data_IF_359245954275
#
_entry.id   IF_359245954275
#
_cell.length_a   1.000
_cell.length_b   1.000
_cell.length_c   1.000
_cell.angle_alpha   90.00
_cell.angle_beta   90.00
_cell.angle_gamma   90.00
#
_symmetry.space_group_name_H-M   'P 1'
#
loop_
_entity.id
_entity.type
_entity.pdbx_description
1 polymer ?
#
# COMPACT_ATOMS: atom_id res chain seq x y z
N UNK A 1 62.50 50.71 50.67
CA UNK A 1 61.48 49.58 50.87
C UNK A 1 60.21 49.47 50.77
N UNK A 2 59.58 49.39 49.10
CA UNK A 2 58.49 49.82 48.46
C UNK A 2 58.71 48.88 47.13
N UNK A 3 59.32 47.83 46.95
CA UNK A 3 59.13 47.73 45.50
C UNK A 3 58.89 45.90 45.27
N UNK A 4 58.85 44.87 46.40
CA UNK A 4 58.60 43.73 46.46
C UNK A 4 56.95 42.97 46.89
N UNK A 5 55.99 43.69 46.85
CA UNK A 5 54.57 43.57 47.69
C UNK A 5 53.77 43.05 46.34
N UNK A 6 54.11 44.05 45.29
CA UNK A 6 53.17 44.31 44.11
C UNK A 6 53.39 42.83 42.80
N UNK A 7 54.49 42.18 43.11
CA UNK A 7 54.63 41.01 42.35
C UNK A 7 53.91 39.56 42.89
N UNK A 8 53.50 39.51 43.65
CA UNK A 8 53.00 38.50 44.59
C UNK A 8 51.35 38.80 44.46
N UNK A 9 51.06 39.82 44.57
CA UNK A 9 49.47 39.92 44.33
C UNK A 9 48.88 40.08 42.74
N UNK A 10 49.93 40.34 41.34
CA UNK A 10 49.73 40.15 40.34
C UNK A 10 49.69 38.82 39.67
N UNK A 11 50.33 37.52 40.53
CA UNK A 11 50.28 36.39 40.61
C UNK A 11 49.12 35.77 41.46
N UNK A 12 48.49 36.21 42.27
CA UNK A 12 47.20 35.75 42.54
C UNK A 12 46.07 36.20 41.73
N UNK A 13 45.57 37.23 41.13
CA UNK A 13 45.36 37.46 40.57
C UNK A 13 44.76 36.77 38.72
N UNK A 14 46.16 36.46 38.71
CA UNK A 14 46.07 35.36 37.39
C UNK A 14 45.89 34.08 37.88
N UNK A 15 46.14 33.35 38.83
CA UNK A 15 45.43 32.23 39.07
C UNK A 15 43.78 32.06 39.98
N UNK A 16 43.46 33.46 40.05
CA UNK A 16 42.26 33.33 40.70
C UNK A 16 41.31 33.60 39.28
N UNK A 17 41.35 33.77 37.70
CA UNK A 17 41.11 34.18 36.99
C UNK A 17 41.02 32.55 35.96
N UNK A 18 42.18 31.95 36.47
CA UNK A 18 41.45 30.30 35.89
C UNK A 18 40.42 30.06 36.91
N UNK A 19 39.45 30.46 36.36
CA UNK A 19 38.28 30.09 36.37
C UNK A 19 38.33 28.90 35.92
N UNK A 20 38.42 27.59 35.82
CA UNK A 20 37.81 26.46 35.54
C UNK A 20 36.30 26.74 35.03
N UNK A 21 36.45 27.32 33.44
CA UNK A 21 35.46 26.79 32.36
C UNK A 21 35.35 25.06 33.19
N UNK A 22 34.63 25.08 33.58
CA UNK A 22 33.63 23.89 33.55
C UNK A 22 33.42 23.94 32.19
N UNK A 23 33.96 22.60 31.20
CA UNK A 23 33.29 22.95 30.02
C UNK A 23 31.84 22.61 30.43
N UNK A 24 30.81 23.41 30.46
CA UNK A 24 29.31 22.82 29.90
C UNK A 24 29.40 21.37 29.01
N UNK A 25 30.70 20.29 28.84
CA UNK A 25 30.62 18.87 28.17
C UNK A 25 29.10 18.95 28.06
N UNK A 26 28.01 19.36 27.40
CA UNK A 26 26.52 19.14 26.89
C UNK A 26 26.63 18.02 26.53
N UNK A 27 25.72 17.41 27.50
CA UNK A 27 25.76 15.46 27.99
C UNK A 27 25.43 15.15 26.54
N UNK A 28 26.40 13.95 25.79
CA UNK A 28 26.29 13.49 24.73
C UNK A 28 24.96 13.60 24.57
N UNK A 29 24.20 13.83 22.86
CA UNK A 29 22.47 13.90 22.69
C UNK A 29 22.71 12.41 22.60
N UNK A 30 21.58 12.15 23.23
CA UNK A 30 20.89 10.19 23.31
C UNK A 30 20.65 9.87 22.01
N UNK A 31 21.04 9.08 21.15
CA UNK A 31 20.02 8.20 20.12
C UNK A 31 19.25 6.99 20.56
N UNK A 32 19.81 6.12 21.81
CA UNK A 32 19.18 5.36 22.04
C UNK A 32 17.89 4.91 22.23
N UNK A 33 17.40 4.11 21.90
CA UNK A 33 15.67 3.12 21.65
C UNK A 33 15.66 2.64 22.43
N UNK A 34 14.21 3.58 23.62
CA UNK A 34 14.49 2.52 24.95
C UNK A 34 12.65 2.51 24.49
N UNK A 35 11.83 1.38 25.20
CA UNK A 35 10.74 0.97 26.01
C UNK A 35 10.29 2.39 26.48
N UNK A 36 8.83 2.51 26.01
CA UNK A 36 7.80 3.22 26.39
C UNK A 36 6.74 2.39 26.64
N UNK A 37 5.55 3.63 27.31
CA UNK A 37 4.31 2.94 27.75
C UNK A 37 3.38 2.13 26.19
N UNK A 38 3.83 2.75 25.15
CA UNK A 38 2.98 2.87 23.98
C UNK A 38 4.46 1.51 23.25
N UNK A 39 5.26 1.77 23.01
CA UNK A 39 6.23 0.84 22.63
C UNK A 39 7.14 -0.18 23.39
N UNK A 40 7.44 -1.51 23.24
CA UNK A 40 8.05 -2.65 23.46
C UNK A 40 9.12 -2.84 22.74
N UNK A 41 10.59 -2.43 23.49
CA UNK A 41 11.69 -2.93 22.47
C UNK A 41 12.45 -4.55 23.24
N UNK A 42 11.88 -5.56 22.27
CA UNK A 42 12.33 -6.43 22.59
C UNK A 42 13.66 -6.84 22.45
N UNK A 43 14.20 -6.87 21.05
CA UNK A 43 15.50 -6.86 21.32
C UNK A 43 16.33 -5.89 19.59
N UNK A 44 17.62 -5.77 19.99
CA UNK A 44 18.57 -5.26 19.24
C UNK A 44 19.77 -5.89 18.18
N UNK A 45 19.78 -5.28 17.49
CA UNK A 45 20.99 -6.06 16.35
C UNK A 45 22.49 -5.35 17.29
N UNK A 46 23.77 -5.40 17.10
CA UNK A 46 24.80 -4.90 17.32
C UNK A 46 25.12 -3.55 17.15
N UNK A 47 24.31 -3.16 16.02
CA UNK A 47 24.56 -1.67 15.38
C UNK A 47 23.35 -1.04 16.07
N UNK A 48 23.25 -0.97 17.05
CA UNK A 48 21.88 -0.91 17.95
C UNK A 48 20.48 -0.20 17.53
N UNK A 49 20.58 -1.03 16.12
CA UNK A 49 18.99 -1.13 15.40
C UNK A 49 17.94 -2.22 16.21
N UNK A 50 16.72 -1.56 15.96
CA UNK A 50 15.54 -2.49 16.49
C UNK A 50 15.72 -3.60 15.63
N UNK A 51 15.95 -5.28 16.53
CA UNK A 51 15.51 -6.29 16.02
C UNK A 51 14.60 -7.02 15.61
N UNK A 52 13.54 -6.37 17.21
CA UNK A 52 12.08 -6.73 17.43
C UNK A 52 11.82 -5.76 18.32
N UNK A 53 10.38 -5.64 18.48
CA UNK A 53 9.82 -4.49 19.01
C UNK A 53 8.30 -5.30 19.07
N UNK A 54 6.96 -4.31 19.54
CA UNK A 54 5.80 -4.25 19.53
C UNK A 54 5.32 -2.68 19.81
N UNK A 55 4.30 -2.52 18.99
CA UNK A 55 3.57 -0.92 19.21
C UNK A 55 2.28 -1.74 20.39
N UNK A 56 1.71 -1.06 21.39
CA UNK A 56 0.82 -0.98 21.93
C UNK A 56 -0.63 0.22 21.70
N UNK A 57 -1.92 0.10 21.37
CA UNK A 57 -2.87 0.87 21.86
C UNK A 57 -3.31 0.45 23.37
N UNK A 58 -4.10 1.26 23.28
CA UNK A 58 -4.64 1.26 24.59
C UNK A 58 -5.26 0.07 25.20
N UNK A 59 -4.72 -0.06 26.22
CA UNK A 59 -5.34 -1.43 27.08
C UNK A 59 -4.22 -2.58 26.89
N UNK A 60 -3.07 -2.28 26.95
CA UNK A 60 -1.48 -2.79 26.87
C UNK A 60 -1.94 -4.58 25.61
N UNK A 61 -3.03 -3.95 24.62
CA UNK A 61 -3.14 -4.89 23.65
C UNK A 61 -2.20 -4.46 22.72
N UNK A 62 -1.23 -5.33 22.17
CA UNK A 62 -0.73 -4.83 20.98
C UNK A 62 -1.38 -4.41 19.44
N UNK A 63 -1.12 -3.07 18.59
CA UNK A 63 -1.44 -2.72 17.48
C UNK A 63 -0.82 -3.55 16.61
N UNK A 64 0.69 -3.89 16.81
CA UNK A 64 2.06 -4.31 16.22
C UNK A 64 2.84 -4.80 16.42
N UNK A 65 3.01 -6.15 15.54
CA UNK A 65 4.04 -6.67 15.95
C UNK A 65 5.42 -6.75 14.93
N UNK A 66 6.73 -6.36 15.00
CA UNK A 66 7.57 -6.59 13.84
C UNK A 66 9.01 -6.99 14.29
N UNK A 67 9.55 -7.35 13.37
CA UNK A 67 11.32 -7.90 13.06
C UNK A 67 11.86 -7.36 11.99
N UNK A 68 12.93 -6.51 11.96
CA UNK A 68 13.73 -6.60 11.35
C UNK A 68 15.18 -6.92 10.95
N UNK A 69 15.56 -7.53 9.82
CA UNK A 69 16.73 -7.51 9.44
C UNK A 69 18.18 -6.77 10.08
N UNK A 70 18.97 -6.97 10.10
CA UNK A 70 20.45 -5.57 10.67
C UNK A 70 20.17 -4.57 9.51
N UNK A 71 20.13 -4.62 7.69
CA UNK A 71 19.97 -3.17 7.35
C UNK A 71 18.91 -2.98 7.76
N UNK A 72 17.64 -3.03 8.10
CA UNK A 72 16.41 -1.87 8.68
C UNK A 72 15.19 -2.35 7.72
N UNK A 73 15.86 -3.38 6.88
CA UNK A 73 14.23 -4.19 5.96
C UNK A 73 13.83 -4.99 7.04
N UNK A 74 12.00 -4.60 6.88
CA UNK A 74 11.30 -5.72 7.06
C UNK A 74 11.58 -6.70 7.15
N UNK A 75 11.65 -7.81 8.25
CA UNK A 75 11.33 -9.25 7.90
C UNK A 75 10.02 -9.79 7.91
N UNK A 76 9.69 -9.29 9.12
CA UNK A 76 7.85 -9.64 9.34
C UNK A 76 7.45 -8.88 10.27
N UNK A 77 6.01 -8.39 9.89
CA UNK A 77 5.43 -7.72 10.81
C UNK A 77 3.51 -8.38 10.58
N UNK A 78 3.34 -8.13 12.13
CA UNK A 78 1.62 -8.12 11.97
C UNK A 78 0.94 -7.35 12.51
N UNK A 79 0.18 -7.10 11.93
CA UNK A 79 -0.92 -5.61 12.23
C UNK A 79 -2.16 -6.06 12.59
N UNK A 80 -2.08 -5.52 13.76
CA UNK A 80 -3.75 -5.68 14.57
C UNK A 80 -4.44 -4.56 14.49
N UNK A 81 -5.94 -5.23 14.20
CA UNK A 81 -6.90 -3.94 13.66
C UNK A 81 -7.75 -4.37 15.62
N UNK A 82 -8.31 -2.94 15.47
CA UNK A 82 -8.86 -2.61 16.90
C UNK A 82 -10.41 -2.54 16.54
N UNK A 83 -11.23 -2.06 15.35
CA UNK A 83 -12.62 -2.86 14.96
C UNK A 83 -12.78 -3.94 14.31
N UNK A 84 -13.97 -4.48 14.17
CA UNK A 84 -14.86 -4.01 14.94
C UNK A 84 -14.57 -4.98 16.50
N UNK A 85 -13.56 -5.64 16.77
CA UNK A 85 -13.00 -5.78 17.83
C UNK A 85 -11.56 -6.11 17.72
N UNK A 86 -10.59 -6.19 18.20
CA UNK A 86 -9.28 -6.70 18.47
C UNK A 86 -9.15 -7.64 17.98
N UNK A 87 -8.51 -7.51 16.72
CA UNK A 87 -7.80 -9.18 15.88
C UNK A 87 -6.75 -8.42 15.23
N UNK A 88 -5.94 -9.81 14.80
CA UNK A 88 -4.84 -10.24 13.69
C UNK A 88 -6.11 -9.64 11.91
N UNK A 89 -4.88 -8.61 11.84
CA UNK A 89 -5.18 -8.05 10.57
C UNK A 89 -4.64 -8.76 9.51
N UNK A 90 -3.39 -8.23 9.17
CA UNK A 90 -2.62 -8.55 8.45
C UNK A 90 -1.15 -9.13 9.22
N UNK A 91 -0.71 -10.32 8.49
CA UNK A 91 0.60 -10.56 8.36
C UNK A 91 1.57 -10.93 6.99
N UNK A 92 2.74 -10.11 7.12
CA UNK A 92 3.99 -10.15 5.63
C UNK A 92 5.17 -10.55 6.27
N UNK A 93 5.66 -10.97 4.88
CA UNK A 93 7.27 -11.41 5.63
C UNK A 93 7.69 -11.35 3.78
N UNK A 94 9.06 -10.85 4.33
CA UNK A 94 9.82 -10.14 3.21
C UNK A 94 11.01 -10.69 3.52
N UNK A 95 12.14 -10.43 1.88
CA UNK A 95 13.87 -10.54 1.88
C UNK A 95 14.48 -10.22 2.51
N UNK A 96 15.71 -10.23 2.62
CA UNK A 96 16.98 -9.69 3.51
C UNK A 96 17.13 -8.44 2.06
N UNK A 97 16.50 -8.64 0.82
CA UNK A 97 16.27 -7.38 0.34
C UNK A 97 15.13 -6.05 -0.30
N UNK A 98 14.23 -6.49 0.69
CA UNK A 98 12.62 -6.05 1.01
C UNK A 98 12.28 -6.34 -0.08
N UNK A 99 11.76 -7.64 -0.42
CA UNK A 99 10.81 -8.40 -1.73
C UNK A 99 10.12 -9.01 -1.07
N UNK A 100 8.50 -8.83 -0.98
CA UNK A 100 7.92 -9.57 -0.51
C UNK A 100 8.02 -10.98 -0.91
N UNK A 101 7.70 -11.81 0.63
CA UNK A 101 7.31 -13.47 0.23
C UNK A 101 6.43 -14.21 0.40
N UNK A 102 5.38 -13.67 1.36
CA UNK A 102 4.18 -13.82 1.29
C UNK A 102 3.22 -12.63 2.36
N UNK A 103 1.81 -12.27 1.88
CA UNK A 103 1.25 -11.88 2.74
C UNK A 103 0.02 -12.51 2.86
N UNK A 104 -0.54 -12.26 4.45
CA UNK A 104 -1.86 -13.15 4.58
C UNK A 104 -3.05 -12.00 5.17
N UNK A 105 -4.32 -12.14 5.30
CA UNK A 105 -5.44 -10.89 5.69
C UNK A 105 -6.16 -11.71 6.37
N UNK A 106 -6.28 -11.28 7.36
CA UNK A 106 -7.15 -12.14 8.21
C UNK A 106 -9.29 -11.19 8.55
N UNK A 107 -10.18 -12.26 8.85
CA UNK A 107 -11.28 -11.39 8.82
C UNK A 107 -11.31 -11.41 10.66
N UNK A 108 -12.41 -10.41 11.17
CA UNK A 108 -12.53 -9.93 12.59
C UNK A 108 -12.92 -11.20 13.40
N UNK A 109 -13.19 -12.56 12.49
CA UNK A 109 -13.55 -13.93 13.28
C UNK A 109 -12.60 -14.45 13.35
N UNK A 110 -10.71 -14.08 12.81
CA UNK A 110 -9.95 -14.78 12.63
C UNK A 110 -9.17 -15.58 11.91
N UNK A 111 -10.24 -15.35 10.54
CA UNK A 111 -9.92 -17.00 9.38
C UNK A 111 -9.41 -15.81 8.40
N UNK A 112 -9.00 -16.83 7.32
CA UNK A 112 -8.04 -16.43 6.74
C UNK A 112 -8.63 -15.98 5.55
N UNK A 113 -9.05 -14.68 5.08
CA UNK A 113 -9.89 -13.80 3.94
C UNK A 113 -9.09 -13.67 2.55
N UNK A 114 -7.72 -13.60 2.85
CA UNK A 114 -6.70 -13.52 1.15
C UNK A 114 -5.69 -13.96 1.32
N UNK A 115 -4.84 -14.77 0.96
CA UNK A 115 -3.20 -14.36 0.84
C UNK A 115 -2.65 -14.06 -0.19
N UNK A 116 -1.25 -14.13 -0.25
CA UNK A 116 -0.60 -13.66 -1.79
C UNK A 116 0.82 -14.31 -1.18
N UNK A 117 1.08 -15.07 -2.49
CA UNK A 117 2.51 -15.61 -2.42
C UNK A 117 3.37 -14.77 -3.53
N UNK A 118 4.75 -14.37 -3.31
CA UNK A 118 5.49 -13.74 -4.08
C UNK A 118 6.73 -14.35 -4.84
N UNK A 119 7.11 -14.19 -5.61
CA UNK A 119 8.27 -15.11 -6.60
C UNK A 119 9.09 -13.34 -7.29
N UNK A 120 10.44 -13.56 -6.69
CA UNK A 120 10.88 -12.01 -6.74
C UNK A 120 10.46 -11.11 -6.62
N UNK A 121 9.84 -11.11 -5.32
CA UNK A 121 8.96 -9.54 -5.20
C UNK A 121 7.58 -9.51 -5.84
N UNK A 122 7.49 -9.94 -7.05
CA UNK A 122 6.25 -10.34 -8.05
C UNK A 122 4.91 -11.25 -7.63
N UNK A 123 3.68 -10.59 -7.39
CA UNK A 123 3.16 -11.56 -6.98
C UNK A 123 2.70 -13.07 -8.21
N UNK A 124 2.56 -14.38 -7.78
CA UNK A 124 2.95 -15.42 -7.99
C UNK A 124 1.48 -16.25 -8.21
N UNK A 125 0.76 -16.27 -7.04
CA UNK A 125 -0.67 -16.57 -6.61
C UNK A 125 -1.26 -15.68 -5.68
N UNK A 126 -2.09 -15.13 -5.95
CA UNK A 126 -3.38 -14.26 -4.89
C UNK A 126 -4.55 -15.44 -4.58
N UNK A 127 -4.80 -15.66 -3.36
CA UNK A 127 -5.93 -16.78 -2.90
C UNK A 127 -6.99 -15.92 -2.06
N UNK A 128 -8.19 -16.19 -2.61
CA UNK A 128 -9.17 -15.32 -1.81
C UNK A 128 -10.23 -16.62 -1.58
N UNK A 129 -10.61 -15.85 -0.13
CA UNK A 129 -11.36 -17.10 0.83
C UNK A 129 -13.18 -16.69 1.05
N UNK A 130 -13.94 -17.07 0.63
CA UNK A 130 -15.53 -17.00 1.41
C UNK A 130 -16.62 -18.12 1.90
N UNK A 131 -17.40 -17.43 2.00
CA UNK A 131 -18.42 -18.54 2.10
C UNK A 131 -19.10 -19.03 0.92
N UNK A 132 -19.20 -18.62 -0.23
CA UNK A 132 -19.31 -19.13 -1.40
C UNK A 132 -18.34 -19.88 -2.08
N UNK A 133 -16.86 -19.76 -1.84
CA UNK A 133 -15.98 -20.29 -2.51
C UNK A 133 -14.67 -19.70 -2.33
N UNK A 134 -14.07 -20.46 -3.01
CA UNK A 134 -12.31 -19.93 -3.38
C UNK A 134 -11.83 -19.58 -4.51
N UNK A 135 -11.43 -18.23 -5.01
CA UNK A 135 -10.71 -18.25 -5.81
C UNK A 135 -9.53 -17.74 -5.76
N UNK A 136 -8.51 -18.19 -6.68
CA UNK A 136 -7.25 -18.67 -6.90
C UNK A 136 -6.57 -17.70 -8.50
N UNK A 137 -5.69 -16.96 -8.44
CA UNK A 137 -5.31 -16.02 -8.92
C UNK A 137 -4.15 -15.97 -9.48
N UNK A 138 -3.84 -16.58 -10.28
CA UNK A 138 -2.64 -16.90 -11.19
C UNK A 138 -1.77 -15.60 -11.85
N UNK A 139 -0.45 -15.82 -11.44
CA UNK A 139 0.41 -14.79 -11.89
C UNK A 139 1.36 -15.18 -13.11
N UNK A 140 2.05 -14.69 -13.78
CA UNK A 140 3.28 -15.12 -14.34
C UNK A 140 4.20 -13.62 -14.89
N UNK A 141 5.44 -13.13 -13.94
CA UNK A 141 6.30 -11.90 -13.36
C UNK A 141 5.46 -11.01 -13.36
N UNK A 142 4.52 -11.32 -11.96
CA UNK A 142 3.53 -10.51 -11.80
C UNK A 142 2.14 -10.38 -12.65
N UNK A 143 2.11 -10.55 -13.94
CA UNK A 143 0.68 -10.38 -14.51
C UNK A 143 -0.16 -11.63 -14.39
N UNK A 144 -0.87 -10.98 -14.08
CA UNK A 144 -2.58 -12.17 -13.96
C UNK A 144 -2.93 -12.58 -14.88
N UNK A 145 -2.65 -14.05 -15.33
CA UNK A 145 -2.80 -14.92 -16.31
C UNK A 145 -3.87 -15.60 -16.30
N UNK A 146 -4.70 -15.89 -15.38
CA UNK A 146 -6.21 -16.52 -14.98
C UNK A 146 -6.74 -16.17 -13.49
N UNK A 147 -7.35 -16.34 -13.18
CA UNK A 147 -8.65 -16.55 -12.31
C UNK A 147 -9.33 -17.92 -12.34
N UNK A 148 -9.82 -18.44 -11.52
CA UNK A 148 -10.46 -20.04 -11.27
C UNK A 148 -11.11 -19.88 -9.93
N UNK A 149 -12.22 -19.68 -10.16
CA UNK A 149 -13.05 -19.98 -8.72
C UNK A 149 -13.75 -21.42 -8.44
N UNK A 150 -13.88 -21.55 -7.40
CA UNK A 150 -14.26 -23.17 -7.19
C UNK A 150 -15.45 -22.58 -5.95
N UNK A 151 -16.40 -23.13 -6.30
CA UNK A 151 -17.54 -23.16 -5.25
C UNK A 151 -17.50 -24.17 -3.86
N UNK A 152 -18.43 -23.67 -3.11
CA UNK A 152 -17.76 -23.86 -1.21
C UNK A 152 -18.06 -25.20 -1.72
N UNK A 153 -19.02 -25.86 -2.30
CA UNK A 153 -19.65 -27.19 -2.08
C UNK A 153 -19.49 -27.86 -3.42
N UNK A 154 -18.14 -27.93 -3.97
CA UNK A 154 -17.71 -27.99 -5.54
C UNK A 154 -19.01 -28.16 -6.47
N UNK A 155 -19.88 -27.44 -6.64
CA UNK A 155 -21.14 -27.65 -7.46
C UNK A 155 -20.87 -27.26 -8.58
N UNK A 156 -20.01 -26.15 -8.47
CA UNK A 156 -19.32 -25.44 -9.78
C UNK A 156 -17.87 -24.77 -10.06
N UNK A 157 -17.50 -24.84 -11.21
CA UNK A 157 -16.31 -23.67 -11.66
C UNK A 157 -16.14 -22.98 -12.49
N UNK A 158 -15.50 -21.90 -12.30
CA UNK A 158 -15.05 -20.84 -13.54
C UNK A 158 -13.78 -20.53 -13.55
N UNK A 159 -13.74 -20.44 -15.39
CA UNK A 159 -11.76 -19.79 -15.26
C UNK A 159 -11.90 -18.87 -16.01
N UNK A 160 -11.36 -18.09 -15.82
CA UNK A 160 -11.13 -16.66 -16.88
C UNK A 160 -10.00 -16.63 -16.99
N UNK A 161 -8.93 -17.34 -18.09
CA UNK A 161 -7.88 -17.29 -18.44
C UNK A 161 -7.65 -15.29 -19.26
N UNK A 162 -6.34 -14.73 -18.86
CA UNK A 162 -6.33 -13.68 -19.53
C UNK A 162 -5.20 -13.58 -20.99
N UNK A 163 -5.86 -12.77 -21.76
CA UNK A 163 -4.61 -12.63 -22.83
C UNK A 163 -4.28 -11.12 -23.15
N UNK A 164 -3.63 -10.86 -22.22
CA UNK A 164 -3.55 -9.26 -22.64
C UNK A 164 -2.80 -8.78 -23.74
N UNK A 165 -1.95 -9.91 -24.30
CA UNK A 165 -0.99 -9.03 -25.59
C UNK A 165 -1.89 -9.38 -26.63
N UNK A 166 -2.58 -10.08 -26.71
CA UNK A 166 -3.76 -10.34 -27.72
C UNK A 166 -5.24 -9.36 -27.48
N UNK A 167 -5.30 -8.60 -26.11
CA UNK A 167 -6.71 -7.40 -25.72
C UNK A 167 -7.89 -8.79 -25.45
N UNK A 168 -7.63 -10.12 -25.19
CA UNK A 168 -9.18 -11.08 -25.17
C UNK A 168 -8.60 -11.89 -23.65
N UNK A 169 -9.89 -12.48 -23.47
CA UNK A 169 -9.96 -13.53 -22.37
C UNK A 169 -11.38 -14.27 -22.56
N UNK A 170 -10.44 -15.58 -22.59
CA UNK A 170 -11.73 -17.14 -22.33
C UNK A 170 -12.32 -16.79 -20.78
N UNK A 171 -13.36 -17.40 -20.84
CA UNK A 171 -14.18 -17.15 -19.67
C UNK A 171 -14.70 -19.13 -19.86
N UNK A 172 -14.91 -19.74 -19.30
CA UNK A 172 -14.80 -21.33 -19.34
C UNK A 172 -15.75 -21.79 -17.66
N UNK A 173 -17.22 -22.19 -17.79
CA UNK A 173 -17.63 -22.56 -16.34
C UNK A 173 -18.24 -23.84 -16.52
N UNK A 174 -17.60 -24.69 -15.91
CA UNK A 174 -18.70 -26.06 -15.52
C UNK A 174 -19.17 -25.71 -14.43
N UNK A 175 -20.54 -26.97 -14.15
CA UNK A 175 -21.60 -26.99 -13.52
C UNK A 175 -22.07 -28.49 -12.85
N UNK A 176 -21.74 -29.18 -12.11
CA UNK A 176 -22.00 -30.88 -11.98
C UNK A 176 -21.29 -31.39 -12.96
N UNK A 177 -20.10 -31.18 -13.79
CA UNK A 177 -18.90 -31.81 -14.26
C UNK A 177 -19.58 -31.33 -16.07
N UNK A 178 -20.63 -30.74 -15.65
CA UNK A 178 -21.08 -30.28 -17.61
C UNK A 178 -20.62 -28.95 -17.87
N UNK A 179 -20.12 -28.68 -19.03
CA UNK A 179 -19.33 -27.31 -19.46
C UNK A 179 -20.52 -26.32 -19.80
N UNK A 180 -20.36 -25.50 -19.06
CA UNK A 180 -22.22 -24.85 -19.68
C UNK A 180 -21.93 -23.38 -19.95
N UNK A 181 -20.58 -23.28 -20.30
CA UNK A 181 -20.05 -21.35 -21.16
C UNK A 181 -18.51 -21.75 -21.20
N UNK A 182 -18.24 -21.52 -22.25
CA UNK A 182 -16.58 -21.49 -22.93
C UNK A 182 -16.86 -20.50 -24.33
N UNK A 183 -16.92 -19.18 -23.98
CA UNK A 183 -16.77 -18.03 -24.43
C UNK A 183 -15.38 -17.09 -24.57
N UNK A 184 -15.30 -16.16 -25.26
CA UNK A 184 -14.37 -15.38 -25.62
C UNK A 184 -15.15 -13.79 -25.17
N UNK A 185 -14.01 -13.54 -24.44
CA UNK A 185 -14.68 -11.54 -24.49
C UNK A 185 -13.26 -10.94 -24.28
N UNK A 186 -13.30 -9.39 -24.98
CA UNK A 186 -12.68 -8.25 -24.72
C UNK A 186 -11.58 -9.09 -23.22
N UNK A 187 -10.88 -8.86 -23.59
CA UNK A 187 -9.54 -8.78 -21.94
C UNK A 187 -9.92 -6.83 -21.28
N UNK A 188 -10.35 -7.11 -20.35
CA UNK A 188 -10.70 -5.98 -19.08
C UNK A 188 -9.92 -6.71 -17.89
N UNK A 189 -8.75 -5.74 -17.17
CA UNK A 189 -8.49 -5.55 -16.27
C UNK A 189 -8.79 -6.30 -14.97
N UNK A 190 -8.63 -7.13 -14.54
CA UNK A 190 -9.46 -7.51 -13.54
C UNK A 190 -11.04 -8.11 -13.40
N UNK A 191 -11.45 -7.82 -14.65
CA UNK A 191 -12.72 -8.56 -15.22
C UNK A 191 -12.46 -10.27 -14.88
N UNK A 192 -14.06 -10.93 -13.96
CA UNK A 192 -14.10 -12.37 -13.24
C UNK A 192 -12.65 -12.12 -12.51
N UNK A 193 -12.40 -11.80 -11.91
CA UNK A 193 -11.34 -11.76 -10.63
C UNK A 193 -12.39 -11.99 -9.17
N UNK A 194 -13.57 -11.53 -9.37
CA UNK A 194 -14.55 -12.42 -8.54
C UNK A 194 -14.46 -11.99 -7.34
N UNK A 195 -13.36 -10.80 -6.50
CA UNK A 195 -13.30 -10.20 -5.40
C UNK A 195 -14.09 -10.01 -4.66
N UNK A 196 -14.82 -10.90 -3.67
CA UNK A 196 -15.80 -11.63 -3.36
C UNK A 196 -16.33 -10.82 -1.78
N UNK A 197 -16.25 -9.79 -1.89
CA UNK A 197 -17.21 -9.61 -0.72
C UNK A 197 -18.88 -9.79 -1.18
N UNK A 198 -19.49 -10.81 -0.99
CA UNK A 198 -21.15 -11.24 -1.45
C UNK A 198 -21.40 -10.75 -2.90
N UNK A 199 -20.49 -9.51 -3.76
CA UNK A 199 -21.37 -9.88 -5.44
C UNK A 199 -20.45 -10.28 -6.69
N UNK A 200 -21.20 -10.90 -7.51
CA UNK A 200 -20.27 -11.55 -8.45
C UNK A 200 -19.77 -10.67 -9.85
N UNK A 201 -18.50 -10.85 -9.44
CA UNK A 201 -17.84 -9.46 -10.58
C UNK A 201 -18.51 -10.22 -11.65
N UNK A 202 -19.54 -9.59 -12.57
CA UNK A 202 -19.61 -10.65 -14.09
C UNK A 202 -18.33 -11.15 -14.70
N UNK A 203 -18.30 -12.33 -14.88
CA UNK A 203 -17.17 -12.92 -15.44
C UNK A 203 -17.80 -12.86 -17.07
N UNK A 204 -19.09 -12.68 -17.90
CA UNK A 204 -19.17 -12.51 -19.27
C UNK A 204 -19.53 -10.94 -19.60
N UNK A 205 -19.26 -9.71 -18.73
CA UNK A 205 -20.05 -8.74 -18.79
C UNK A 205 -20.83 -8.82 -20.23
N UNK A 206 -21.87 -8.94 -19.85
CA UNK A 206 -22.30 -8.96 -21.19
C UNK A 206 -23.50 -7.12 -21.47
N UNK A 207 -22.93 -6.51 -21.06
CA UNK A 207 -22.91 -4.98 -21.14
C UNK A 207 -22.00 -4.35 -22.34
N UNK A 208 -20.96 -4.87 -22.83
CA UNK A 208 -19.76 -4.45 -22.89
C UNK A 208 -20.19 -3.51 -24.44
N UNK A 209 -21.34 -4.20 -25.05
CA UNK A 209 -21.53 -3.14 -26.55
C UNK A 209 -22.57 -2.12 -26.83
N UNK A 210 -23.25 -1.39 -25.06
CA UNK A 210 -23.93 -0.51 -25.06
C UNK A 210 -23.04 0.82 -25.41
N UNK A 211 -23.70 1.67 -26.04
CA UNK A 211 -22.89 3.06 -26.46
C UNK A 211 -22.12 3.85 -25.76
N UNK A 212 -20.93 3.44 -25.75
CA UNK A 212 -20.10 4.29 -24.36
C UNK A 212 -20.15 5.78 -24.90
N UNK A 213 -20.18 6.95 -23.51
CA UNK A 213 -19.98 8.56 -24.02
C UNK A 213 -18.54 8.21 -22.69
N UNK A 214 -17.63 9.01 -23.99
CA UNK A 214 -16.59 9.58 -23.07
C UNK A 214 -16.19 10.75 -22.42
N UNK A 215 -16.40 11.13 -21.19
CA UNK A 215 -16.92 12.27 -20.80
C UNK A 215 -15.42 12.75 -20.07
N UNK A 216 -14.78 13.70 -20.96
CA UNK A 216 -13.35 14.39 -19.96
C UNK A 216 -13.63 15.17 -19.26
N UNK A 217 -12.63 14.92 -17.69
CA UNK A 217 -12.56 16.13 -16.90
C UNK A 217 -11.24 16.52 -16.77
N UNK A 218 -10.59 16.28 -17.29
CA UNK A 218 -9.57 17.03 -17.09
C UNK A 218 -8.72 17.60 -15.80
N UNK A 219 -8.53 16.68 -15.24
CA UNK A 219 -8.16 17.07 -13.31
C UNK A 219 -6.91 16.81 -13.43
N UNK A 220 -5.99 17.72 -12.45
CA UNK A 220 -4.64 17.39 -12.09
C UNK A 220 -4.39 17.56 -10.43
N UNK A 221 -4.27 17.03 -9.60
CA UNK A 221 -4.19 17.07 -7.99
C UNK A 221 -2.54 16.76 -7.94
N UNK A 222 -2.12 17.86 -6.82
CA UNK A 222 -1.03 17.32 -6.09
C UNK A 222 -0.60 17.55 -4.75
N UNK A 223 -0.33 17.36 -3.99
CA UNK A 223 0.30 17.51 -2.81
C UNK A 223 1.47 17.52 -2.18
N UNK A 224 2.33 18.76 -1.70
CA UNK A 224 3.43 18.61 -1.39
C UNK A 224 4.13 17.43 -0.26
N UNK A 225 5.19 17.02 0.28
CA UNK A 225 4.94 15.82 1.41
C UNK A 225 4.60 16.16 2.51
N UNK A 226 4.44 16.02 3.28
CA UNK A 226 3.84 15.81 4.40
C UNK A 226 3.78 15.36 5.44
N UNK A 227 4.32 15.29 6.92
CA UNK A 227 4.20 14.10 7.86
C UNK A 227 2.40 13.56 8.39
N UNK A 228 2.27 12.50 8.08
CA UNK A 228 1.09 11.54 8.21
C UNK A 228 1.38 10.69 9.26
N UNK A 229 0.65 11.04 10.36
CA UNK A 229 0.66 9.89 10.85
C UNK A 229 -1.02 9.03 11.28
N UNK A 230 -0.19 7.51 10.88
CA UNK A 230 -1.44 6.59 11.19
C UNK A 230 -2.05 6.54 9.32
N UNK A 231 -0.73 7.21 8.75
CA UNK A 231 -1.23 6.93 7.07
C UNK A 231 -2.05 6.00 6.71
N UNK A 232 -3.06 5.93 5.86
CA UNK A 232 -3.66 5.15 5.10
C UNK A 232 -3.30 5.43 3.42
N UNK A 233 -2.59 4.92 2.75
CA UNK A 233 -2.42 5.17 1.11
C UNK A 233 -3.74 5.08 0.62
N UNK A 234 -4.79 4.55 1.11
CA UNK A 234 -6.02 4.64 0.43
C UNK A 234 -6.81 6.56 0.23
N UNK A 235 -6.30 7.23 1.19
CA UNK A 235 -6.64 8.75 0.77
C UNK A 235 -5.88 9.16 -0.13
N UNK A 236 -5.23 8.97 -0.56
CA UNK A 236 -4.30 9.05 -2.05
C UNK A 236 -4.77 8.52 -3.08
N UNK A 237 -5.46 7.94 -3.34
CA UNK A 237 -5.44 7.06 -4.19
C UNK A 237 -6.96 6.52 -4.62
N UNK A 238 -7.52 5.83 -5.75
CA UNK A 238 -8.80 5.64 -5.83
C UNK A 238 -8.98 4.10 -5.78
N UNK A 239 -10.14 3.56 -4.87
CA UNK A 239 -10.74 2.16 -5.24
C UNK A 239 -10.74 1.39 -6.00
N UNK A 240 -9.87 0.37 -7.12
CA UNK A 240 -10.23 -0.05 -8.34
C UNK A 240 -11.48 -0.24 -8.73
N UNK A 241 -11.84 -0.56 -7.93
CA UNK A 241 -13.63 -1.38 -7.63
C UNK A 241 -14.59 -1.12 -6.41
N UNK A 242 -14.99 -0.14 -7.10
CA UNK A 242 -16.84 0.13 -5.65
C UNK A 242 -17.57 -0.44 -6.57
N UNK A 243 -18.04 -1.37 -5.52
CA UNK A 243 -19.01 -1.71 -5.40
C UNK A 243 -20.58 -0.86 -4.90
N UNK A 244 -21.87 -1.50 -5.71
CA UNK A 244 -23.38 -0.67 -4.93
C UNK A 244 -23.29 -0.94 -3.52
N UNK A 245 -23.23 -1.87 -3.00
CA UNK A 245 -22.62 -2.38 -1.28
C UNK A 245 -21.74 -1.19 -0.77
N UNK A 246 -21.98 -0.28 -0.28
CA UNK A 246 -21.16 1.15 -0.06
C UNK A 246 -19.98 0.26 1.44
N UNK A 247 -18.86 -0.07 0.96
CA UNK A 247 -18.56 -0.41 2.39
C UNK A 247 -17.40 1.00 2.60
N UNK A 248 -17.57 0.94 3.94
CA UNK A 248 -17.05 1.97 4.97
C UNK A 248 -15.47 1.37 5.80
N UNK A 249 -14.88 1.00 5.41
CA UNK A 249 -13.39 0.70 5.90
C UNK A 249 -13.51 1.84 7.32
N UNK A 250 -13.93 1.56 8.48
CA UNK A 250 -12.86 1.96 9.69
C UNK A 250 -11.26 2.41 9.73
N UNK A 251 -10.93 2.74 10.90
CA UNK A 251 -9.87 2.91 11.27
C UNK A 251 -9.04 1.91 10.82
N UNK A 252 -8.73 0.88 10.10
CA UNK A 252 -8.00 0.22 9.29
C UNK A 252 -7.84 0.21 7.83
N UNK A 253 -6.62 -0.37 7.17
CA UNK A 253 -6.51 -0.75 5.72
C UNK A 253 -7.49 -1.38 5.54
N UNK A 254 -7.97 -0.96 4.01
CA UNK A 254 -9.24 -1.71 3.68
C UNK A 254 -9.11 -2.80 2.99
N UNK A 255 -9.26 -3.95 3.89
CA UNK A 255 -8.79 -5.54 3.44
C UNK A 255 -9.73 -5.55 1.99
N UNK A 256 -10.93 -4.97 1.70
CA UNK A 256 -10.86 -5.07 0.27
C UNK A 256 -10.34 -4.24 -1.29
N UNK A 257 -10.46 -3.03 -0.27
CA UNK A 257 -8.77 -2.28 -1.61
C UNK A 257 -7.88 -3.02 -1.74
N UNK A 258 -7.37 -3.58 -0.68
CA UNK A 258 -5.81 -4.51 -0.81
C UNK A 258 -5.85 -5.96 -1.47
N UNK A 259 -7.18 -6.61 -1.92
CA UNK A 259 -7.55 -7.49 -2.81
C UNK A 259 -7.62 -6.74 -3.72
N UNK A 260 -8.52 -5.76 -4.54
CA UNK A 260 -8.61 -5.09 -5.64
C UNK A 260 -7.74 -4.10 -6.32
N UNK A 261 -6.65 -3.72 -5.26
CA UNK A 261 -5.89 -2.43 -6.08
C UNK A 261 -3.98 -3.05 -5.79
N UNK A 262 -3.55 -3.91 -6.59
CA UNK A 262 -1.92 -4.36 -6.28
C UNK A 262 -1.05 -2.94 -5.98
N UNK A 263 -1.34 -1.66 -6.30
CA UNK A 263 -0.53 -0.41 -6.01
C UNK A 263 -0.80 -0.56 -4.32
N UNK A 264 -1.92 -0.65 -3.91
CA UNK A 264 -2.70 -0.20 -2.40
C UNK A 264 -1.90 -1.80 -1.56
N UNK A 265 -2.16 -2.79 -1.99
CA UNK A 265 -1.05 -3.93 -1.31
C UNK A 265 -0.12 -3.80 -0.90
N UNK A 266 0.71 -3.09 -2.38
CA UNK A 266 2.58 -3.22 -2.53
C UNK A 266 2.83 -2.12 -1.68
N UNK A 267 2.11 -1.00 -0.93
CA UNK A 267 2.66 -0.09 -0.04
C UNK A 267 2.16 -0.45 1.31
N UNK A 268 0.72 -1.29 1.55
CA UNK A 268 0.58 -1.68 2.82
C UNK A 268 1.67 -2.38 2.99
N UNK A 269 1.97 -3.53 2.23
CA UNK A 269 3.21 -4.50 2.62
C UNK A 269 4.59 -4.25 2.84
N UNK A 270 4.56 -2.80 1.92
CA UNK A 270 5.98 -2.59 2.13
C UNK A 270 6.19 -1.93 3.44
N UNK A 271 5.27 -0.79 3.71
CA UNK A 271 5.67 -0.14 4.92
C UNK A 271 4.12 -0.74 6.13
N UNK A 272 4.03 -2.07 6.50
CA UNK A 272 2.91 -2.21 7.29
C UNK A 272 3.34 -1.84 8.63
N UNK A 273 4.77 -1.35 9.05
CA UNK A 273 4.70 -0.24 9.92
C UNK A 273 5.69 0.96 9.94
N UNK A 274 4.55 1.88 10.75
CA UNK A 274 5.29 3.42 10.35
C UNK A 274 5.66 4.02 11.77
N UNK A 275 6.87 4.03 11.89
CA UNK A 275 7.60 4.43 13.39
C UNK A 275 6.80 5.95 13.28
N UNK A 276 5.92 6.14 14.59
CA UNK A 276 5.72 7.51 14.37
C UNK A 276 5.16 8.21 12.90
N UNK A 277 4.77 7.90 12.31
CA UNK A 277 4.10 8.03 11.22
C UNK A 277 5.01 8.22 9.72
N UNK A 278 4.66 8.58 8.73
CA UNK A 278 5.83 8.90 7.61
C UNK A 278 5.32 10.28 6.63
N UNK A 279 6.50 10.41 5.68
CA UNK A 279 6.42 11.75 4.69
C UNK A 279 5.86 10.91 3.44
N UNK A 280 4.74 11.52 3.19
CA UNK A 280 4.03 11.24 1.93
C UNK A 280 3.94 12.72 1.28
N UNK A 281 4.27 12.60 -0.20
CA UNK A 281 3.58 13.34 -1.32
C UNK A 281 3.27 12.65 -2.43
N UNK A 282 1.89 13.44 -3.09
CA UNK A 282 1.06 12.60 -4.09
C UNK A 282 0.93 13.68 -5.43
N UNK A 283 0.62 12.96 -6.60
CA UNK A 283 -0.24 13.01 -7.41
C UNK A 283 -1.56 12.73 -8.46
N UNK A 284 -2.52 12.95 -8.30
CA UNK A 284 -3.03 12.26 -9.45
C UNK A 284 -3.81 12.92 -10.61
N UNK A 285 -3.82 12.81 -11.84
CA UNK A 285 -4.29 13.08 -13.18
C UNK A 285 -5.26 11.88 -13.67
N UNK A 286 -6.47 12.74 -13.42
CA UNK A 286 -7.99 12.28 -13.67
C UNK A 286 -8.41 13.08 -15.22
N UNK A 287 -8.06 11.75 -16.47
CA UNK A 287 -8.28 12.47 -17.77
C UNK A 287 -9.98 12.32 -18.13
N UNK A 288 -10.95 11.50 -17.63
CA UNK A 288 -12.08 11.29 -17.78
C UNK A 288 -12.44 9.72 -17.85
N UNK A 289 -13.75 9.28 -17.94
CA UNK A 289 -14.22 8.01 -17.71
C UNK A 289 -15.41 7.76 -19.27
N UNK A 290 -15.30 6.52 -18.98
CA UNK A 290 -16.79 5.87 -19.99
C UNK A 290 -17.30 5.82 -19.14
N UNK A 291 -18.76 5.99 -19.53
CA UNK A 291 -20.44 5.15 -19.00
C UNK A 291 -20.91 4.41 -19.73
N UNK A 292 -21.12 3.64 -19.16
CA UNK A 292 -21.85 2.15 -20.04
C UNK A 292 -23.51 2.52 -19.23
N UNK A 293 -24.37 1.78 -20.28
CA UNK A 293 -25.61 1.83 -19.96
C UNK A 293 -26.09 0.33 -19.79
N UNK A 294 -27.20 0.23 -18.76
CA UNK A 294 -27.95 -1.05 -18.65
C UNK A 294 -29.14 -0.80 -19.80
N UNK A 295 -28.83 -1.36 -21.00
CA UNK A 295 -29.46 -1.27 -21.82
C UNK A 295 -30.66 -2.08 -21.70
N UNK A 296 -31.88 -1.60 -21.98
CA UNK A 296 -33.27 -2.30 -22.10
C UNK A 296 -32.89 -3.68 -23.06
N UNK A 297 -32.57 -3.99 -23.84
CA UNK A 297 -32.21 -5.02 -25.64
C UNK A 297 -31.69 -5.68 -24.68
N UNK A 298 -30.35 -5.64 -23.96
CA UNK A 298 -28.89 -6.40 -23.13
C UNK A 298 -30.61 -7.18 -22.05
N UNK A 299 -30.74 -6.34 -21.20
CA UNK A 299 -32.06 -7.05 -20.41
C UNK A 299 -32.56 -7.83 -20.71
N UNK A 300 -33.67 -7.54 -21.92
CA UNK A 300 -34.56 -7.94 -22.44
C UNK A 300 -34.26 -9.64 -22.91
N UNK A 301 -32.83 -9.48 -23.61
CA UNK A 301 -32.34 -10.46 -23.60
C UNK A 301 -32.15 -11.58 -22.67
N UNK A 302 -31.69 -10.97 -21.51
CA UNK A 302 -31.32 -11.92 -20.67
C UNK A 302 -32.32 -12.22 -19.84
N UNK A 303 -33.58 -11.39 -19.76
CA UNK A 303 -34.51 -12.04 -18.93
C UNK A 303 -35.09 -13.37 -18.80
N UNK A 304 -35.49 -13.67 -19.93
CA UNK A 304 -35.81 -15.48 -19.84
C UNK A 304 -34.40 -16.12 -19.70
N UNK A 305 -32.99 -16.13 -19.10
CA UNK A 305 -32.47 -16.80 -18.89
C UNK A 305 -31.78 -16.61 -17.16
N UNK A 306 -32.31 -15.54 -16.84
CA UNK A 306 -32.35 -14.93 -15.37
C UNK A 306 -33.81 -15.56 -14.74
N UNK A 307 -35.12 -15.79 -15.58
CA UNK A 307 -36.28 -16.68 -14.87
C UNK A 307 -36.41 -18.05 -15.08
N UNK A 308 -35.49 -18.50 -15.68
CA UNK A 308 -35.49 -20.26 -16.03
C UNK A 308 -34.42 -20.76 -14.78
N UNK A 309 -33.24 -19.99 -14.80
CA UNK A 309 -31.99 -20.59 -13.65
C UNK A 309 -31.25 -19.29 -13.44
N UNK A 310 -31.90 -18.95 -12.41
CA UNK A 310 -30.99 -17.33 -11.55
C UNK A 310 -30.06 -17.40 -11.21
N UNK A 311 -29.28 -19.29 -10.56
CA UNK A 311 -28.03 -19.67 -10.45
C UNK A 311 -27.04 -19.30 -11.41
N UNK A 312 -27.31 -19.95 -13.24
CA UNK A 312 -27.01 -19.88 -13.99
C UNK A 312 -26.85 -18.51 -14.29
N UNK A 313 -27.35 -17.57 -14.32
CA UNK A 313 -27.68 -16.15 -14.68
C UNK A 313 -26.41 -15.28 -13.55
N UNK A 314 -26.30 -15.56 -12.92
CA UNK A 314 -25.45 -14.95 -11.24
C UNK A 314 -24.25 -15.64 -11.41
N UNK A 315 -24.01 -17.03 -12.15
CA UNK A 315 -22.31 -17.57 -12.16
C UNK A 315 -21.72 -16.95 -13.67
N UNK A 316 -22.96 -16.73 -14.80
CA UNK A 316 -22.59 -16.01 -15.78
C UNK A 316 -22.02 -14.92 -15.95
N UNK A 317 -23.12 -14.14 -15.41
CA UNK A 317 -23.54 -12.59 -15.81
C UNK A 317 -23.19 -11.58 -13.83
N UNK A 318 -22.99 -12.15 -13.26
CA UNK A 318 -23.28 -11.46 -11.94
C UNK A 318 -24.67 -11.07 -11.49
N UNK A 319 -24.76 -10.59 -10.55
CA UNK A 319 -25.90 -9.05 -9.84
C UNK A 319 -25.28 -7.89 -10.06
N UNK A 320 -24.11 -7.25 -10.82
CA UNK A 320 -23.77 -5.81 -11.24
C UNK A 320 -23.09 -5.99 -11.98
N UNK A 321 -23.27 -4.72 -13.28
CA UNK A 321 -22.25 -4.38 -14.37
C UNK A 321 -21.54 -3.23 -14.23
N UNK A 322 -20.43 -3.13 -14.62
CA UNK A 322 -19.67 -1.93 -14.46
C UNK A 322 -20.27 -0.74 -15.14
N UNK A 323 -20.98 0.54 -14.29
CA UNK A 323 -21.48 1.60 -15.04
C UNK A 323 -20.67 2.62 -15.38
N UNK A 324 -19.29 2.54 -14.99
CA UNK A 324 -18.24 3.39 -14.96
C UNK A 324 -16.65 3.00 -15.12
N UNK A 325 -16.03 3.80 -15.75
CA UNK A 325 -14.44 3.06 -15.90
C UNK A 325 -13.70 4.41 -16.22
N UNK A 326 -13.21 5.06 -15.01
CA UNK A 326 -12.50 5.85 -14.75
C UNK A 326 -10.89 5.78 -15.13
N UNK A 327 -10.35 6.54 -15.86
CA UNK A 327 -8.82 6.69 -16.51
C UNK A 327 -8.24 7.79 -15.94
N UNK A 328 -6.86 7.43 -15.72
CA UNK A 328 -6.19 8.69 -15.37
C UNK A 328 -4.51 8.02 -15.22
N UNK A 329 -3.92 8.64 -14.28
CA UNK A 329 -2.24 8.61 -13.56
C UNK A 329 -2.10 8.57 -11.89
N UNK A 330 -1.72 7.44 -11.30
CA UNK A 330 -1.48 8.25 -9.61
C UNK A 330 -0.25 7.99 -9.83
N UNK A 331 0.56 8.73 -8.80
CA UNK A 331 1.58 8.46 -8.64
C UNK A 331 1.66 9.33 -6.99
N UNK A 332 2.89 8.62 -6.03
CA UNK A 332 3.21 9.52 -4.70
C UNK A 332 4.62 8.59 -4.06
N UNK A 333 5.19 9.72 -3.32
CA UNK A 333 6.45 9.50 -2.78
C UNK A 333 6.11 9.08 -0.91
N UNK A 334 6.56 8.30 -0.75
CA UNK A 334 7.00 7.68 0.97
C UNK A 334 7.86 8.12 1.49
N UNK A 335 8.23 9.14 2.23
CA UNK A 335 9.63 8.92 3.00
C UNK A 335 9.65 7.88 4.46
N UNK A 336 10.28 6.78 4.52
CA UNK A 336 9.79 6.03 5.91
C UNK A 336 11.17 6.06 6.55
N UNK A 337 10.99 6.27 8.06
CA UNK A 337 12.13 6.17 8.90
C UNK A 337 11.86 5.37 9.71
N UNK A 338 12.96 4.84 10.02
CA UNK A 338 13.10 3.43 11.39
C UNK A 338 13.98 3.65 12.47
N UNK A 339 14.16 3.21 13.60
CA UNK A 339 14.82 3.41 14.44
C UNK A 339 14.89 4.82 15.39
N UNK A 340 13.85 5.39 15.35
CA UNK A 340 14.08 6.78 15.64
C UNK A 340 14.28 6.58 17.03
N UNK A 341 15.26 7.46 17.49
CA UNK A 341 15.33 7.71 18.83
C UNK A 341 14.34 7.89 19.96
N UNK A 342 14.30 7.37 21.36
CA UNK A 342 13.27 7.90 22.12
C UNK A 342 12.71 9.08 22.38
N UNK A 343 14.22 9.98 22.38
CA UNK A 343 13.84 11.50 22.79
C UNK A 343 13.06 11.96 21.97
N UNK A 344 11.94 12.62 22.03
CA UNK A 344 11.52 13.70 21.07
C UNK A 344 12.12 14.37 20.63
N UNK A 345 12.99 15.17 21.16
CA UNK A 345 13.41 16.19 20.21
C UNK A 345 14.77 16.05 19.52
N UNK A 346 15.03 15.13 20.16
CA UNK A 346 16.55 14.40 18.72
C UNK A 346 15.50 13.84 17.49
N UNK A 347 14.27 12.70 17.78
CA UNK A 347 14.01 12.28 16.59
C UNK A 347 13.00 13.74 15.79
N UNK A 348 12.38 15.04 16.05
CA UNK A 348 12.09 15.77 15.89
C UNK A 348 12.94 16.41 15.11
N UNK A 349 14.34 16.53 15.24
CA UNK A 349 15.37 16.96 14.43
C UNK A 349 15.41 16.45 13.32
N UNK A 350 15.71 14.67 13.69
CA UNK A 350 16.14 14.19 12.50
C UNK A 350 14.35 13.38 11.51
N UNK A 351 13.56 13.83 11.58
CA UNK A 351 12.46 14.22 10.78
C UNK A 351 12.66 15.39 10.04
N UNK A 352 12.71 16.82 11.04
CA UNK A 352 12.96 17.77 9.81
C UNK A 352 14.44 17.72 8.91
N UNK A 353 15.13 17.08 9.27
CA UNK A 353 16.51 16.54 8.11
C UNK A 353 16.05 15.37 7.15
N UNK A 354 15.12 14.63 7.59
CA UNK A 354 14.50 13.91 6.68
C UNK A 354 13.28 14.32 5.32
N UNK A 355 12.52 15.20 5.72
CA UNK A 355 12.00 15.99 5.50
C UNK A 355 12.06 17.12 4.14
N UNK A 356 13.70 17.75 4.86
CA UNK A 356 14.57 18.41 3.82
C UNK A 356 15.19 17.97 2.77
N UNK A 357 15.45 16.02 3.48
CA UNK A 357 15.95 15.44 2.59
C UNK A 357 15.29 15.14 1.19
N UNK A 358 14.10 14.46 1.87
CA UNK A 358 12.96 14.32 0.60
C UNK A 358 12.39 15.50 -0.48
N UNK A 359 12.50 16.53 0.60
CA UNK A 359 12.01 17.44 -0.45
C UNK A 359 13.19 18.17 -1.48
N UNK A 360 14.26 18.05 -1.23
CA UNK A 360 15.83 18.45 -2.12
C UNK A 360 15.53 17.18 -2.87
N UNK A 361 15.07 16.28 -3.00
CA UNK A 361 15.34 14.89 -4.20
C UNK A 361 13.98 15.29 -5.12
N UNK A 362 13.04 15.79 -4.33
CA UNK A 362 11.20 16.02 -5.65
C UNK A 362 11.76 17.60 -6.41
N UNK A 363 12.82 18.38 -5.47
CA UNK A 363 12.55 19.40 -5.68
C UNK A 363 13.96 20.29 -6.75
N UNK A 364 14.82 19.24 -6.99
CA UNK A 364 16.65 19.52 -7.96
C UNK A 364 16.99 20.09 -6.63
N UNK A 365 17.03 20.09 -5.20
CA UNK A 365 18.02 20.87 -4.43
C UNK A 365 18.75 20.19 -3.54
N UNK A 366 19.75 21.10 -3.10
CA UNK A 366 20.78 20.09 -1.68
C UNK A 366 20.40 20.04 -0.67
N UNK A 367 19.24 18.99 -0.90
CA UNK A 367 18.52 18.73 0.79
C UNK A 367 18.87 19.38 2.04
N UNK A 368 20.21 18.28 2.32
CA UNK A 368 20.65 18.37 3.29
C UNK A 368 22.37 18.93 3.48
N UNK A 369 22.82 18.85 4.53
CA UNK A 369 24.41 19.04 4.71
C UNK A 369 25.03 17.89 5.10
N UNK A 370 26.72 16.87 4.72
CA UNK A 370 27.25 16.10 5.15
C UNK A 370 27.18 15.98 6.56
N UNK A 371 27.19 16.84 7.79
CA UNK A 371 27.32 17.05 8.59
C UNK A 371 25.55 16.26 9.31
N UNK A 372 24.48 16.88 8.24
CA UNK A 372 23.48 16.48 8.67
C UNK A 372 23.39 15.36 8.15
N UNK A 373 23.65 15.03 7.31
CA UNK A 373 23.64 13.33 6.85
C UNK A 373 24.45 12.06 7.44
N UNK A 374 25.58 12.69 8.45
CA UNK A 374 25.49 11.83 9.98
C UNK A 374 24.70 11.55 10.37
N UNK A 375 23.92 12.63 10.45
CA UNK A 375 22.72 12.57 11.40
C UNK A 375 21.92 11.49 10.98
N UNK A 376 21.82 11.71 9.51
CA UNK A 376 20.33 10.68 9.08
C UNK A 376 21.04 9.48 9.39
N UNK A 377 22.23 8.92 8.88
CA UNK A 377 22.66 7.52 8.85
C UNK A 377 22.77 6.65 10.48
N UNK A 378 22.72 7.65 10.96
CA UNK A 378 21.94 6.98 13.17
C UNK A 378 20.42 6.70 12.37
N UNK A 379 19.53 6.42 11.67
CA UNK A 379 18.44 6.01 11.49
C UNK A 379 18.13 5.50 10.08
N UNK A 380 17.53 4.44 9.85
CA UNK A 380 17.03 4.26 9.07
C UNK A 380 15.87 4.87 8.07
N UNK A 381 16.59 5.60 7.10
CA UNK A 381 15.38 6.65 6.21
C UNK A 381 15.97 6.00 4.52
N UNK A 382 14.61 5.83 4.15
CA UNK A 382 14.46 5.47 2.55
C UNK A 382 13.20 5.89 2.09
N UNK A 383 13.12 6.85 1.02
CA UNK A 383 12.20 7.33 0.11
C UNK A 383 12.13 6.41 -1.08
N UNK A 384 10.92 6.22 -1.11
CA UNK A 384 10.20 4.90 -2.60
C UNK A 384 9.30 6.18 -3.41
N UNK A 385 9.46 5.79 -4.65
CA UNK A 385 8.80 6.42 -5.75
C UNK A 385 7.58 5.12 -5.99
N UNK A 386 6.23 5.32 -6.01
CA UNK A 386 5.20 4.31 -6.25
C UNK A 386 3.98 4.87 -7.20
N UNK A 387 3.33 4.14 -8.62
CA UNK A 387 2.54 4.16 -9.12
C UNK A 387 2.05 3.06 -10.25
N UNK A 388 0.46 3.61 -10.95
CA UNK A 388 -0.03 2.55 -11.40
C UNK A 388 0.78 1.72 -12.18
N UNK A 389 1.73 2.38 -12.65
CA UNK A 389 2.79 1.84 -13.84
C UNK A 389 3.23 0.26 -13.06
N UNK A 390 3.40 -0.98 -13.39
CA UNK A 390 3.71 -2.18 -13.48
C UNK A 390 5.52 -1.96 -12.89
N UNK A 391 6.46 -1.17 -13.09
CA UNK A 391 7.65 -1.04 -12.93
C UNK A 391 7.34 -0.62 -11.76
N UNK A 392 6.68 0.40 -10.95
CA UNK A 392 6.70 0.98 -10.16
C UNK A 392 5.89 0.70 -8.89
N UNK A 393 5.08 -0.30 -9.51
CA UNK A 393 4.14 -0.80 -8.25
C UNK A 393 4.57 -1.66 -6.83
N UNK A 394 5.98 -2.10 -6.62
CA UNK A 394 6.81 -2.66 -5.78
C UNK A 394 7.51 -1.04 -5.32
N UNK A 395 7.41 -0.16 -5.55
CA UNK A 395 8.03 1.03 -5.57
C UNK A 395 9.32 0.92 -5.57
N UNK A 396 9.87 2.26 -6.53
CA UNK A 396 11.34 2.15 -6.82
C UNK A 396 12.08 3.75 -5.49
N UNK A 397 13.40 3.08 -5.25
CA UNK A 397 13.89 3.65 -4.52
C UNK A 397 14.80 4.74 -5.27
N UNK A 398 14.34 5.93 -4.09
CA UNK A 398 14.57 7.70 -5.19
C UNK A 398 16.13 7.89 -3.86
N UNK A 399 17.17 8.14 -4.81
CA UNK A 399 18.73 8.43 -4.42
C UNK A 399 19.04 9.54 -4.43
N UNK A 400 18.21 10.22 -5.26
CA UNK A 400 18.80 11.41 -6.10
C UNK A 400 17.48 12.31 -6.75
N UNK A 401 17.48 13.30 -7.12
CA UNK A 401 16.87 14.41 -7.73
C UNK A 401 16.49 13.74 -8.87
N UNK A 402 17.79 13.12 -9.77
CA UNK A 402 17.46 12.58 -11.03
C UNK A 402 16.21 11.26 -11.31
N UNK A 403 16.82 10.24 -10.29
CA UNK A 403 15.58 9.22 -10.31
C UNK A 403 14.29 9.42 -10.39
N UNK A 404 13.73 10.69 -9.49
CA UNK A 404 12.14 11.37 -9.66
C UNK A 404 12.39 11.67 -10.72
N UNK A 405 13.05 12.13 -11.41
CA UNK A 405 12.48 13.11 -12.83
C UNK A 405 12.62 12.17 -13.70
N UNK A 406 13.20 10.98 -13.92
CA UNK A 406 13.28 9.90 -14.50
C UNK A 406 11.64 8.81 -14.61
N UNK A 407 11.28 9.06 -13.13
CA UNK A 407 10.03 7.85 -12.94
C UNK A 407 9.12 8.92 -13.48
N UNK A 408 9.20 10.12 -12.88
CA UNK A 408 8.13 11.45 -13.10
C UNK A 408 7.82 11.28 -14.92
N UNK A 409 9.12 11.49 -15.80
CA UNK A 409 9.08 11.00 -17.13
C UNK A 409 8.43 10.00 -17.80
N UNK A 410 9.03 8.83 -17.32
CA UNK A 410 8.11 7.27 -17.44
C UNK A 410 6.35 7.24 -17.37
N UNK A 411 6.02 8.00 -15.86
CA UNK A 411 4.36 7.99 -15.64
C UNK A 411 3.84 9.14 -16.95
N UNK A 412 4.71 10.13 -17.00
CA UNK A 412 4.03 11.12 -17.79
C UNK A 412 3.89 10.37 -19.67
N UNK A 413 5.05 9.81 -20.09
CA UNK A 413 5.15 9.00 -21.15
C UNK A 413 4.21 7.88 -21.63
N UNK A 414 4.04 7.35 -19.94
CA UNK A 414 3.06 5.68 -20.32
C UNK A 414 1.51 6.14 -20.75
N UNK A 415 0.43 5.66 -21.14
CA UNK A 415 -0.69 5.36 -21.73
C UNK A 415 -1.62 5.44 -20.27
N UNK A 416 -2.84 5.73 -20.24
CA UNK A 416 -3.82 5.96 -19.33
C UNK A 416 -3.66 4.76 -18.62
N UNK A 417 -3.89 4.46 -17.39
CA UNK A 417 -4.47 3.18 -16.59
C UNK A 417 -5.72 3.74 -16.32
N UNK A 418 -6.74 2.36 -16.22
CA UNK A 418 -7.64 2.26 -15.45
C UNK A 418 -7.79 2.90 -13.79
N UNK A 419 -8.58 3.79 -13.57
CA UNK A 419 -8.11 4.46 -12.11
C UNK A 419 -9.21 3.63 -11.15
N UNK A 420 -10.41 3.40 -11.47
CA UNK A 420 -12.04 2.91 -10.76
C UNK A 420 -12.77 2.31 -11.74
N UNK A 421 -13.12 1.16 -11.08
CA UNK A 421 -14.52 0.74 -12.19
C UNK A 421 -15.54 1.39 -11.33
N UNK A 422 -17.07 1.66 -10.89
CA UNK A 422 -18.10 1.88 -10.45
C UNK A 422 -18.95 0.80 -11.00
N UNK A 423 -19.57 -0.19 -9.71
CA UNK A 423 -20.11 -0.98 -10.47
C UNK A 423 -21.57 -0.66 -9.80
N UNK A 424 -22.85 -1.26 -10.51
CA UNK A 424 -24.06 -1.21 -10.29
C UNK A 424 -24.94 -2.05 -10.52
N UNK A 425 -26.07 -2.46 -9.09
CA UNK A 425 -26.85 -3.30 -9.25
C UNK A 425 -27.81 -3.73 -10.69
N UNK A 426 -27.97 -4.60 -11.25
CA UNK A 426 -28.64 -5.03 -12.39
C UNK A 426 -30.49 -4.88 -11.67
N UNK A 427 -30.75 -3.59 -11.89
CA UNK A 427 -32.45 -4.03 -11.24
C UNK A 427 -33.21 -4.15 -12.67
N UNK A 428 -34.23 -5.75 -11.97
CA UNK A 428 -35.16 -6.34 -13.29
C UNK A 428 -36.46 -5.73 -12.92
N UNK A 429 -36.85 -4.35 -12.90
CA UNK A 429 -38.26 -4.01 -13.24
C UNK A 429 -39.52 -4.37 -14.13
#
# INVERSE_FOLDING_TARGET
MQRKIYLGLLLAVCVLLSSCQKDDEVPPTDYSIESTSAFELISQHPNGWIKEARYFKALNQPSEEFEYYDNGYIKSAKIYASYPQQHLYMEVSRSEDNEPLWSKYYTPEGELWFETEYENGLPSVKKVYSEQGTSVHSYTNGELTSVEFTAADNSSTAITTCNPAAGTRNVSITRNGESILDEDYPYHEQVGAGVYTTNHVPVANAFNNAETSYNKLNQSFYQSPSWQFDADPIEFMFPYSLYDEFYYPGDYFATRFAVTTDLYQSVIEQYPVTEKGVLIGSSSYIDGYHSMQNSWEVRDSLASVYEEDPALYKLKYGNEYAEKVGYGKIFFVIGAIRNLPTDENVANNIKHLAYRKMTGMLNGNTGITADEQELMDKVWFEVKFFSTLKEHRNGVVLDSPEDYEQLMQAVNDAELSVLQMEYQTVEWL
#
